data_IF_082953427072
#
_entry.id   IF_082953427072
#
_cell.length_a   1.000
_cell.length_b   1.000
_cell.length_c   1.000
_cell.angle_alpha   90.00
_cell.angle_beta   90.00
_cell.angle_gamma   90.00
#
_symmetry.space_group_name_H-M   'P 1'
#
loop_
_entity.id
_entity.type
_entity.pdbx_description
1 polymer ?
#
# COMPACT_ATOMS: atom_id res chain seq x y z
N UNK A 1 26.65 -6.39 -2.00
CA UNK A 1 25.46 -6.94 -0.91
C UNK A 1 25.74 -5.65 -0.40
N UNK A 2 24.28 -4.69 -0.66
CA UNK A 2 24.12 -4.36 0.33
C UNK A 2 22.90 -4.47 1.05
N UNK A 3 23.19 -4.66 2.55
CA UNK A 3 22.65 -4.79 3.55
C UNK A 3 20.81 -4.06 3.16
N UNK A 4 19.99 -4.47 2.67
CA UNK A 4 18.70 -3.68 2.36
C UNK A 4 17.55 -3.88 3.69
N UNK A 5 18.09 -2.86 4.82
CA UNK A 5 17.05 -3.24 5.47
C UNK A 5 15.91 -2.31 5.42
N UNK A 6 14.70 -3.35 4.95
CA UNK A 6 13.51 -3.13 5.35
C UNK A 6 12.67 -3.28 6.35
N UNK A 7 12.59 -2.06 7.34
CA UNK A 7 12.73 -2.41 8.77
C UNK A 7 11.07 -2.30 8.88
N UNK A 8 10.31 -2.79 9.76
CA UNK A 8 9.30 -3.62 10.30
C UNK A 8 8.27 -2.64 9.81
N UNK A 9 7.11 -3.85 9.77
CA UNK A 9 5.47 -3.05 9.85
C UNK A 9 5.16 -3.37 11.23
N UNK A 10 4.52 -2.36 11.93
CA UNK A 10 4.25 -2.31 12.86
C UNK A 10 2.65 -2.17 12.99
N UNK A 11 1.98 -2.98 13.56
CA UNK A 11 0.47 -2.72 13.54
C UNK A 11 -0.24 -2.83 14.93
N UNK A 12 -0.62 -1.74 15.44
CA UNK A 12 -1.38 -1.09 16.68
C UNK A 12 -3.02 -1.60 16.97
N UNK A 13 -3.43 -2.20 17.86
CA UNK A 13 -4.75 -2.22 17.82
C UNK A 13 -5.36 -1.18 18.89
N UNK A 14 -6.45 -0.85 18.75
CA UNK A 14 -7.21 0.39 19.88
C UNK A 14 -7.80 -0.52 21.05
N UNK A 15 -7.71 -0.01 22.28
CA UNK A 15 -7.94 0.11 23.58
C UNK A 15 -9.48 -1.03 23.71
N UNK A 16 -9.74 -1.78 24.31
CA UNK A 16 -10.83 -2.93 24.91
C UNK A 16 -11.47 -2.41 24.96
N UNK A 17 -12.89 -3.09 24.41
CA UNK A 17 -14.29 -2.42 25.02
C UNK A 17 -14.84 -3.56 25.51
N UNK A 18 -15.92 -3.45 26.20
CA UNK A 18 -16.33 -4.77 27.41
C UNK A 18 -17.16 -5.63 27.05
N UNK A 19 -17.89 -5.07 25.51
CA UNK A 19 -19.00 -5.86 25.36
C UNK A 19 -18.48 -6.95 23.74
N UNK A 20 -18.34 -8.00 24.00
CA UNK A 20 -18.47 -9.05 22.94
C UNK A 20 -19.60 -9.19 22.14
N UNK A 21 -19.84 -8.45 21.27
CA UNK A 21 -21.58 -8.44 20.49
C UNK A 21 -21.68 -9.91 19.57
N UNK A 22 -22.99 -10.33 19.83
CA UNK A 22 -23.04 -11.28 18.57
C UNK A 22 -22.54 -11.13 17.28
N UNK A 23 -21.91 -9.91 16.57
CA UNK A 23 -21.23 -9.99 15.72
C UNK A 23 -19.58 -10.32 15.51
N UNK A 24 -18.85 -9.58 16.84
CA UNK A 24 -17.50 -9.67 16.73
C UNK A 24 -17.14 -10.39 18.36
N UNK A 25 -15.86 -11.44 18.13
CA UNK A 25 -15.62 -11.86 19.13
C UNK A 25 -14.07 -10.81 19.50
N UNK A 26 -13.51 -10.68 20.61
CA UNK A 26 -12.36 -9.76 21.19
C UNK A 26 -11.37 -11.03 21.77
N UNK A 27 -10.23 -11.46 21.02
CA UNK A 27 -9.67 -12.15 20.94
C UNK A 27 -7.78 -11.66 21.52
N UNK A 28 -8.09 -10.40 21.56
CA UNK A 28 -6.64 -9.51 22.21
C UNK A 28 -6.13 -9.80 23.37
N UNK A 29 -6.59 -10.99 24.09
CA UNK A 29 -5.66 -11.06 25.14
C UNK A 29 -5.32 -12.67 25.11
N UNK A 30 -4.90 -12.92 23.36
CA UNK A 30 -4.19 -14.36 22.83
C UNK A 30 -3.11 -13.18 22.50
N UNK A 31 -2.11 -14.19 22.78
CA UNK A 31 -0.67 -13.79 21.81
C UNK A 31 -1.12 -14.47 20.53
N UNK A 32 -1.05 -13.88 19.31
CA UNK A 32 -1.13 -14.00 17.96
C UNK A 32 0.86 -14.11 17.68
N UNK A 33 0.77 -15.45 17.39
CA UNK A 33 1.71 -15.57 16.51
C UNK A 33 1.84 -15.87 15.51
N UNK A 34 2.61 -15.33 13.84
CA UNK A 34 2.62 -15.35 12.65
C UNK A 34 3.32 -15.47 11.92
N UNK A 35 3.50 -16.13 11.04
CA UNK A 35 4.83 -16.35 10.02
C UNK A 35 4.40 -15.89 8.89
N UNK A 36 4.59 -15.00 7.78
CA UNK A 36 3.77 -14.53 6.30
C UNK A 36 5.28 -13.83 5.28
N UNK A 37 4.36 -13.79 3.97
CA UNK A 37 5.27 -13.61 2.82
C UNK A 37 4.64 -12.14 3.04
N UNK A 38 5.58 -11.22 2.45
CA UNK A 38 5.25 -10.03 2.36
C UNK A 38 5.57 -9.55 1.06
N UNK A 39 4.92 -8.72 0.19
CA UNK A 39 5.65 -8.33 -0.85
C UNK A 39 4.75 -6.47 -1.20
N UNK A 40 5.65 -5.80 -1.46
CA UNK A 40 5.53 -4.35 -1.30
C UNK A 40 5.73 -3.82 -2.45
N UNK A 41 4.61 -2.97 -3.50
CA UNK A 41 4.93 -2.15 -4.81
C UNK A 41 4.77 -0.98 -4.15
N UNK A 42 5.79 -0.11 -5.19
CA UNK A 42 5.46 1.48 -5.32
C UNK A 42 5.61 2.02 -6.91
N UNK A 43 4.61 1.77 -7.43
CA UNK A 43 4.58 2.13 -8.79
C UNK A 43 4.19 3.66 -9.32
N UNK A 44 4.86 4.01 -10.19
CA UNK A 44 4.62 5.37 -10.82
C UNK A 44 4.01 5.54 -11.94
N UNK A 45 2.99 5.92 -12.74
CA UNK A 45 3.17 6.41 -14.36
C UNK A 45 2.83 7.74 -14.43
N UNK A 46 3.14 8.27 -15.64
CA UNK A 46 3.61 9.40 -16.83
C UNK A 46 2.16 9.18 -17.89
N UNK A 47 1.35 9.51 -17.89
CA UNK A 47 0.36 9.33 -18.92
C UNK A 47 0.11 10.44 -19.74
N UNK A 48 0.43 10.83 -20.95
CA UNK A 48 -0.24 11.85 -22.00
C UNK A 48 -1.57 11.31 -22.70
N UNK A 49 -2.45 11.71 -22.18
CA UNK A 49 -4.07 11.47 -22.59
C UNK A 49 -3.89 12.43 -24.06
N UNK A 50 -3.53 13.77 -24.46
CA UNK A 50 -3.79 13.87 -25.58
C UNK A 50 -3.37 12.84 -26.99
N UNK A 51 -1.93 12.53 -26.73
CA UNK A 51 -1.48 11.61 -27.36
C UNK A 51 -1.38 10.29 -27.35
N UNK A 52 -2.04 9.44 -26.09
CA UNK A 52 -2.46 8.39 -25.76
C UNK A 52 -0.96 7.76 -25.41
N UNK A 53 -0.12 8.14 -24.94
CA UNK A 53 1.13 6.92 -24.22
C UNK A 53 1.04 6.78 -22.82
N UNK A 54 1.44 6.22 -22.60
CA UNK A 54 1.58 5.81 -21.23
C UNK A 54 3.00 5.14 -20.88
N UNK A 55 3.66 5.48 -19.93
CA UNK A 55 5.07 4.79 -19.01
C UNK A 55 4.52 4.46 -17.76
N UNK A 56 5.02 3.06 -17.59
CA UNK A 56 4.85 2.62 -16.14
C UNK A 56 6.03 2.84 -15.74
N UNK A 57 6.23 3.08 -14.21
CA UNK A 57 7.69 2.91 -13.89
C UNK A 57 7.47 1.48 -12.70
N UNK A 58 7.97 0.58 -12.10
CA UNK A 58 8.33 -0.27 -10.68
C UNK A 58 9.67 -0.67 -10.74
N UNK A 59 9.68 -0.37 -9.58
CA UNK A 59 11.20 -0.85 -8.76
C UNK A 59 10.93 -2.37 -8.61
N UNK A 60 12.22 -2.56 -8.66
CA UNK A 60 12.61 -4.23 -8.45
C UNK A 60 11.98 -4.60 -6.94
N UNK A 61 10.88 -5.46 -7.00
CA UNK A 61 9.90 -5.53 -5.70
C UNK A 61 10.94 -6.70 -5.32
N UNK A 62 10.95 -7.09 -3.73
CA UNK A 62 10.88 -8.66 -3.31
C UNK A 62 10.17 -9.01 -2.33
N UNK A 63 9.74 -10.35 -2.70
CA UNK A 63 9.15 -11.03 -1.51
C UNK A 63 9.96 -11.19 -0.61
N UNK A 64 9.79 -10.69 1.17
CA UNK A 64 10.29 -11.14 1.85
C UNK A 64 9.70 -11.93 2.92
N UNK A 65 10.52 -12.86 3.57
CA UNK A 65 9.59 -13.80 4.90
C UNK A 65 9.76 -12.96 5.53
N UNK A 66 8.51 -12.84 6.69
CA UNK A 66 8.63 -12.32 8.16
C UNK A 66 7.92 -13.45 9.09
N UNK A 67 8.88 -12.93 10.40
CA UNK A 67 7.87 -13.35 11.50
C UNK A 67 6.90 -12.06 12.49
N UNK A 68 5.95 -12.17 13.19
CA UNK A 68 4.76 -11.02 13.43
C UNK A 68 4.56 -12.01 14.93
N UNK A 69 4.43 -10.96 15.64
CA UNK A 69 3.73 -10.94 17.00
C UNK A 69 2.66 -9.96 17.54
N UNK A 70 1.25 -10.12 17.70
CA UNK A 70 0.44 -9.11 18.32
C UNK A 70 0.35 -9.71 19.62
N UNK A 71 -0.17 -8.64 20.79
CA UNK A 71 -0.80 -8.95 21.61
C UNK A 71 -1.31 -7.53 22.23
N UNK A 72 -2.48 -7.70 22.73
CA UNK A 72 -3.27 -6.38 22.94
C UNK A 72 -3.56 -5.62 21.95
N UNK A 73 -3.26 -4.84 22.26
CA UNK A 73 -3.06 -3.47 21.61
C UNK A 73 -1.67 -3.21 20.23
N UNK A 74 -0.60 -3.77 20.91
CA UNK A 74 0.70 -3.94 20.06
C UNK A 74 0.49 -5.34 19.37
N UNK A 75 0.90 -4.84 17.79
CA UNK A 75 1.30 -5.92 17.02
C UNK A 75 3.01 -5.41 16.63
N UNK A 76 4.16 -6.65 16.03
CA UNK A 76 5.21 -6.04 15.31
C UNK A 76 5.73 -7.14 14.52
N UNK A 77 5.90 -7.12 12.96
CA UNK A 77 5.93 -7.84 11.95
C UNK A 77 7.62 -7.07 11.81
N UNK A 78 8.49 -8.85 11.40
CA UNK A 78 10.00 -8.51 11.23
C UNK A 78 9.74 -9.16 9.81
N UNK A 79 10.35 -8.50 8.57
CA UNK A 79 10.49 -9.28 7.24
C UNK A 79 11.84 -9.08 6.97
N UNK A 80 12.34 -10.27 6.00
CA UNK A 80 13.84 -9.98 5.60
C UNK A 80 13.79 -10.59 4.50
N UNK A 81 14.80 -9.76 3.85
CA UNK A 81 14.71 -10.44 2.23
C UNK A 81 15.59 -11.25 2.18
N UNK A 82 15.46 -12.31 1.30
CA UNK A 82 16.25 -13.97 0.74
C UNK A 82 16.73 -13.75 -0.04
N UNK A 83 18.13 -14.08 -0.27
CA UNK A 83 18.61 -13.91 -1.73
C UNK A 83 18.47 -15.14 -2.72
N UNK A 84 17.81 -16.39 -2.09
CA UNK A 84 17.76 -17.46 -2.90
C UNK A 84 15.98 -17.15 -3.77
N UNK A 85 15.43 -15.99 -3.06
CA UNK A 85 14.01 -15.80 -3.28
C UNK A 85 13.43 -14.93 -4.50
N UNK A 86 14.57 -13.72 -4.34
CA UNK A 86 14.69 -12.39 -5.17
C UNK A 86 16.06 -12.42 -6.17
N UNK A 87 16.02 -13.73 -7.38
CA UNK A 87 17.71 -13.34 -8.09
C UNK A 87 16.97 -12.79 -9.49
N UNK A 88 16.51 -11.48 -9.39
CA UNK A 88 16.07 -11.38 -10.53
C UNK A 88 16.43 -9.65 -11.43
N UNK A 89 17.12 -9.62 -10.57
CA UNK A 89 18.14 -7.98 -10.44
C UNK A 89 18.68 -7.77 -12.07
N UNK A 90 18.89 -9.03 -12.55
CA UNK A 90 19.45 -8.93 -14.15
C UNK A 90 18.46 -8.81 -14.98
N UNK A 91 17.11 -8.60 -13.98
CA UNK A 91 16.26 -8.66 -15.71
C UNK A 91 15.47 -7.18 -15.36
N UNK A 92 15.29 -6.98 -14.03
CA UNK A 92 14.83 -5.67 -13.60
C UNK A 92 15.44 -4.73 -12.88
N UNK A 93 17.14 -5.38 -13.12
CA UNK A 93 17.60 -4.11 -11.69
C UNK A 93 17.66 -4.16 -10.87
N UNK A 94 18.69 -3.43 -10.30
CA UNK A 94 18.42 -2.85 -8.44
C UNK A 94 17.76 -2.02 -8.00
N UNK A 95 17.03 -2.08 -7.40
CA UNK A 95 16.38 -1.43 -6.56
C UNK A 95 17.38 -0.98 -4.68
N UNK A 96 17.28 0.30 -4.30
CA UNK A 96 17.82 0.43 -2.52
C UNK A 96 16.19 0.83 -2.45
N UNK A 97 15.67 0.79 -1.32
CA UNK A 97 14.50 0.89 -0.59
C UNK A 97 14.87 0.91 0.73
N UNK A 98 14.05 1.91 1.37
CA UNK A 98 13.89 2.58 3.26
C UNK A 98 12.14 2.46 2.95
N UNK A 99 11.09 1.52 3.57
CA UNK A 99 9.93 1.53 3.45
C UNK A 99 9.60 0.82 4.64
N UNK A 100 8.87 2.08 5.72
CA UNK A 100 8.18 1.97 6.47
C UNK A 100 6.79 2.23 6.71
N UNK A 101 6.19 0.93 6.89
CA UNK A 101 4.51 1.48 6.91
C UNK A 101 3.58 1.17 8.53
N UNK A 102 2.86 1.85 9.33
CA UNK A 102 2.17 1.33 10.31
C UNK A 102 0.83 2.03 10.11
N UNK A 103 -0.35 0.95 11.17
CA UNK A 103 -1.13 1.07 10.66
C UNK A 103 -2.19 0.83 12.19
N UNK A 104 -2.63 1.60 12.61
CA UNK A 104 -3.64 1.41 13.50
C UNK A 104 -4.42 1.46 13.41
N UNK A 105 -5.21 -0.17 14.23
CA UNK A 105 -6.88 -0.54 13.80
C UNK A 105 -7.60 0.25 15.27
N UNK A 106 -8.49 0.91 15.49
CA UNK A 106 -9.22 0.95 16.64
C UNK A 106 -10.30 0.25 16.08
N UNK A 107 -11.57 -0.12 16.46
CA UNK A 107 -12.94 -0.39 16.40
C UNK A 107 -13.33 0.82 15.68
N UNK A 108 -13.41 2.33 16.26
CA UNK A 108 -14.25 3.23 15.90
C UNK A 108 -13.14 3.78 14.87
N UNK A 109 -12.23 3.85 14.79
CA UNK A 109 -11.12 4.39 13.40
C UNK A 109 -9.81 3.71 13.10
N UNK A 110 -9.32 3.61 11.90
CA UNK A 110 -8.22 3.67 11.31
C UNK A 110 -7.32 4.59 10.80
N UNK A 111 -6.06 4.30 11.51
CA UNK A 111 -4.70 5.19 11.43
C UNK A 111 -3.89 4.63 10.49
N UNK A 112 -3.29 5.07 9.31
CA UNK A 112 -2.51 5.00 8.50
C UNK A 112 -1.24 5.71 8.15
N UNK A 113 0.18 4.74 8.10
CA UNK A 113 1.49 6.24 7.98
C UNK A 113 2.14 5.27 7.34
N UNK A 114 2.78 6.00 5.90
CA UNK A 114 3.77 5.55 5.05
C UNK A 114 5.07 6.29 4.85
N UNK A 115 6.42 5.73 5.18
CA UNK A 115 7.31 6.75 4.91
C UNK A 115 8.32 5.68 3.96
N UNK A 116 8.23 6.15 2.75
CA UNK A 116 8.69 5.38 1.77
C UNK A 116 10.16 5.70 0.54
N UNK A 117 11.32 5.14 0.58
CA UNK A 117 12.58 6.07 -0.15
C UNK A 117 12.41 4.89 -1.06
N UNK A 118 12.96 4.86 -2.53
CA UNK A 118 13.02 3.99 -3.10
C UNK A 118 14.05 4.83 -4.54
N UNK A 119 15.10 4.08 -4.88
CA UNK A 119 15.89 4.33 -5.84
C UNK A 119 16.30 3.28 -6.56
N UNK A 120 16.21 3.48 -8.22
CA UNK A 120 16.12 2.93 -8.82
C UNK A 120 14.87 1.75 -9.59
N UNK A 121 14.61 2.07 -10.74
CA UNK A 121 12.94 1.80 -11.25
C UNK A 121 13.24 1.14 -12.70
N UNK A 122 12.57 0.24 -13.27
CA UNK A 122 12.48 -0.50 -14.38
C UNK A 122 11.36 0.30 -14.92
N UNK A 123 11.55 0.41 -16.15
CA UNK A 123 9.64 0.34 -17.36
C UNK A 123 9.16 -0.43 -17.27
N UNK A 124 7.68 -1.01 -16.99
CA UNK A 124 7.61 -1.93 -16.79
C UNK A 124 6.85 -2.42 -18.47
N UNK A 125 6.19 -1.86 -19.21
CA UNK A 125 5.63 -1.46 -20.63
C UNK A 125 6.42 -1.42 -21.84
N UNK A 126 7.56 -2.35 -21.45
CA UNK A 126 8.17 -2.01 -22.95
C UNK A 126 8.12 -2.22 -23.87
N UNK A 127 7.08 -2.99 -24.55
CA UNK A 127 6.48 -3.61 -25.35
C UNK A 127 5.31 -2.70 -26.24
N UNK A 128 4.94 -1.44 -25.00
CA UNK A 128 4.30 -0.86 -25.65
C UNK A 128 5.20 0.29 -26.77
N UNK A 129 6.53 0.11 -26.61
CA UNK A 129 6.95 1.08 -27.32
C UNK A 129 8.55 0.67 -28.25
N UNK A 130 8.56 -0.37 -27.99
CA UNK A 130 9.63 -1.27 -28.52
C UNK A 130 9.20 -2.42 -29.17
N UNK A 131 8.63 -2.33 -30.43
CA UNK A 131 8.12 -3.53 -31.38
C UNK A 131 9.14 -4.74 -31.02
N UNK A 132 10.45 -5.20 -30.92
CA UNK A 132 11.17 -5.95 -31.32
C UNK A 132 11.54 -6.54 -29.60
N UNK A 133 10.88 -6.16 -28.79
CA UNK A 133 11.38 -6.42 -27.10
C UNK A 133 10.66 -7.45 -26.90
N UNK A 134 11.64 -8.29 -26.25
CA UNK A 134 11.18 -9.74 -25.31
C UNK A 134 11.36 -9.51 -24.24
N UNK A 135 11.21 -10.22 -23.57
CA UNK A 135 11.56 -10.46 -21.83
C UNK A 135 13.18 -11.10 -21.62
N UNK A 136 13.17 -11.93 -22.41
CA UNK A 136 14.66 -12.51 -22.14
C UNK A 136 15.81 -11.09 -22.24
N UNK A 137 15.78 -10.11 -23.26
CA UNK A 137 16.46 -9.06 -23.22
C UNK A 137 16.44 -8.25 -22.53
N UNK A 138 15.59 -8.34 -21.14
CA UNK A 138 15.43 -7.46 -19.80
C UNK A 138 14.80 -6.05 -19.52
N UNK A 139 14.27 -5.89 -18.99
CA UNK A 139 13.40 -4.17 -19.05
C UNK A 139 14.65 -3.09 -19.02
N UNK A 140 14.08 -2.04 -19.45
CA UNK A 140 14.68 -0.85 -19.97
C UNK A 140 14.75 -0.30 -18.36
N UNK A 141 15.95 -0.59 -17.77
CA UNK A 141 16.76 0.25 -16.42
C UNK A 141 16.20 1.38 -16.32
N UNK A 142 15.89 2.18 -14.95
CA UNK A 142 16.35 3.37 -14.79
C UNK A 142 17.19 3.73 -13.27
N UNK A 143 18.07 3.68 -13.37
CA UNK A 143 18.96 3.21 -11.71
C UNK A 143 18.95 4.92 -10.92
N UNK A 144 18.50 5.77 -12.09
CA UNK A 144 18.68 7.14 -11.66
C UNK A 144 17.19 7.36 -11.27
N UNK A 145 16.07 7.15 -11.34
CA UNK A 145 14.95 7.41 -10.61
C UNK A 145 14.83 7.22 -9.72
N UNK A 146 14.64 8.33 -8.43
CA UNK A 146 14.35 8.16 -7.01
C UNK A 146 12.77 8.31 -6.70
N UNK A 147 12.18 7.87 -5.46
CA UNK A 147 11.24 8.78 -5.04
C UNK A 147 10.93 8.72 -3.90
N UNK A 148 10.11 9.74 -3.03
CA UNK A 148 9.81 9.90 -1.29
C UNK A 148 8.52 10.13 -1.98
N UNK A 149 7.72 9.40 -0.49
CA UNK A 149 6.44 9.56 -0.46
C UNK A 149 6.46 9.31 1.11
N UNK A 150 5.69 10.48 1.72
CA UNK A 150 5.22 10.49 3.00
C UNK A 150 3.54 10.80 3.32
N UNK A 151 2.80 10.26 3.39
CA UNK A 151 0.96 9.82 3.45
C UNK A 151 1.04 8.99 4.78
N UNK A 152 -0.37 9.65 4.87
CA UNK A 152 -1.21 9.01 6.03
C UNK A 152 -2.59 9.48 5.80
N UNK A 153 -3.26 8.26 6.63
CA UNK A 153 -5.12 8.99 6.65
C UNK A 153 -5.46 8.86 8.07
N UNK A 154 -6.30 8.99 7.73
CA UNK A 154 -7.65 8.82 9.35
C UNK A 154 -8.65 8.17 8.58
N UNK A 155 -9.54 7.08 9.12
CA UNK A 155 -10.97 6.47 8.89
C UNK A 155 -11.35 6.43 10.00
N UNK A 156 -12.51 6.93 9.62
CA UNK A 156 -13.40 6.74 10.67
C UNK A 156 -14.98 5.42 10.15
N UNK A 157 -15.12 4.69 11.08
CA UNK A 157 -15.51 3.41 10.71
C UNK A 157 -17.53 3.91 11.79
N UNK A 158 -18.24 3.96 10.60
CA UNK A 158 -19.56 4.45 11.75
C UNK A 158 -20.25 2.84 12.21
N UNK A 159 -19.99 1.74 11.43
CA UNK A 159 -20.70 0.65 12.53
C UNK A 159 -19.79 -0.10 13.20
N UNK A 160 -18.90 0.13 13.74
CA UNK A 160 -17.94 -0.30 14.70
C UNK A 160 -18.21 -1.25 16.04
N UNK A 161 -19.96 -1.30 15.66
CA UNK A 161 -20.42 -2.27 17.14
C UNK A 161 -20.32 -3.72 16.16
N UNK A 162 -20.57 -3.89 14.92
CA UNK A 162 -21.09 -4.75 14.24
C UNK A 162 -19.90 -5.19 13.11
N UNK A 163 -19.01 -4.53 12.72
CA UNK A 163 -17.69 -4.92 11.67
C UNK A 163 -16.41 -4.81 12.03
N UNK A 164 -15.63 -5.22 12.30
CA UNK A 164 -14.36 -5.31 12.82
C UNK A 164 -13.23 -5.55 11.52
N UNK A 165 -12.81 -4.23 11.41
CA UNK A 165 -11.52 -4.55 10.41
C UNK A 165 -10.38 -4.69 10.97
N UNK A 166 -10.34 -5.12 12.14
CA UNK A 166 -9.20 -5.53 13.09
C UNK A 166 -9.31 -7.18 12.61
N UNK A 167 -10.61 -8.00 12.38
CA UNK A 167 -10.58 -9.39 12.28
C UNK A 167 -9.82 -10.01 11.09
N UNK A 168 -9.80 -9.17 9.80
CA UNK A 168 -8.84 -8.81 8.81
C UNK A 168 -7.57 -8.77 8.51
N UNK A 169 -6.95 -7.33 9.11
CA UNK A 169 -6.16 -6.72 8.92
C UNK A 169 -4.44 -7.23 10.02
N UNK A 170 -5.50 -7.12 11.00
CA UNK A 170 -3.93 -7.55 12.39
C UNK A 170 -4.87 -8.56 13.51
N UNK A 171 -5.96 -9.32 12.86
CA UNK A 171 -6.36 -10.79 13.72
C UNK A 171 -6.27 -10.87 15.08
N UNK A 172 -6.46 -9.77 15.68
CA UNK A 172 -6.66 -9.98 17.39
C UNK A 172 -8.23 -9.87 17.57
N UNK A 173 -8.94 -9.89 16.30
CA UNK A 173 -10.69 -9.99 16.27
C UNK A 173 -11.24 -11.07 15.73
N UNK A 174 -12.63 -11.86 16.17
CA UNK A 174 -13.23 -12.31 14.66
C UNK A 174 -14.64 -11.48 14.46
N UNK A 175 -14.73 -11.37 13.00
CA UNK A 175 -16.00 -11.55 12.99
C UNK A 175 -16.74 -12.69 12.70
N UNK A 176 -17.88 -12.87 13.36
CA UNK A 176 -18.68 -14.11 13.57
C UNK A 176 -20.10 -14.05 12.72
N UNK A 177 -20.55 -12.75 12.28
CA UNK A 177 -21.82 -12.46 11.59
C UNK A 177 -21.14 -11.19 10.03
N UNK A 178 -21.29 -11.91 8.85
CA UNK A 178 -21.04 -10.33 7.96
C UNK A 178 -21.75 -9.14 8.57
N UNK A 179 -20.71 -8.37 7.99
CA UNK A 179 -20.89 -6.95 8.68
C UNK A 179 -20.37 -5.86 7.61
N UNK A 180 -20.85 -5.15 7.13
CA UNK A 180 -20.07 -3.67 6.88
C UNK A 180 -20.59 -2.72 7.73
N UNK A 181 -19.75 -1.43 6.93
CA UNK A 181 -19.16 -0.46 7.67
C UNK A 181 -19.24 1.03 6.99
N UNK A 182 -20.04 1.84 6.33
CA UNK A 182 -19.74 3.30 5.75
C UNK A 182 -18.24 3.48 6.25
N UNK A 183 -17.66 4.40 5.48
CA UNK A 183 -16.03 5.05 6.17
C UNK A 183 -16.22 6.81 5.63
N UNK A 184 -15.55 7.75 6.51
CA UNK A 184 -15.25 8.83 5.95
C UNK A 184 -14.13 8.88 6.73
N UNK A 185 -13.01 9.82 6.55
CA UNK A 185 -11.73 10.25 6.98
C UNK A 185 -11.42 11.05 6.00
N UNK A 186 -9.95 11.39 6.37
CA UNK A 186 -8.90 12.63 6.04
C UNK A 186 -7.58 12.04 5.55
N UNK A 187 -6.99 12.64 4.61
CA UNK A 187 -6.13 11.37 4.22
C UNK A 187 -4.87 13.20 3.52
N UNK A 188 -3.40 12.52 3.73
CA UNK A 188 -2.40 13.71 2.90
C UNK A 188 -1.37 12.67 2.28
N UNK A 189 -1.15 13.59 1.03
CA UNK A 189 0.35 12.86 0.37
C UNK A 189 1.34 13.75 0.45
N UNK A 190 2.50 13.55 0.49
CA UNK A 190 3.73 14.36 -0.13
C UNK A 190 4.46 13.20 -0.92
N UNK A 191 4.68 13.60 -2.00
CA UNK A 191 5.11 12.76 -2.90
C UNK A 191 6.05 13.51 -3.76
N UNK A 192 7.38 12.92 -3.85
CA UNK A 192 8.61 13.49 -4.98
C UNK A 192 9.21 12.48 -5.67
N UNK A 193 9.06 12.73 -7.28
CA UNK A 193 10.04 11.89 -7.86
C UNK A 193 11.20 12.56 -8.65
N UNK A 194 12.19 11.96 -8.65
CA UNK A 194 13.15 12.76 -9.36
C UNK A 194 14.27 11.67 -9.95
N UNK A 195 14.54 12.68 -10.93
CA UNK A 195 15.51 11.61 -12.13
C UNK A 195 16.93 12.71 -12.27
N UNK A 196 18.07 12.09 -12.83
CA UNK A 196 19.39 12.74 -13.15
C UNK A 196 18.84 13.39 -14.67
N UNK A 197 18.09 12.79 -15.35
CA UNK A 197 17.47 12.64 -16.53
C UNK A 197 16.00 13.00 -16.35
N UNK A 198 15.50 13.16 -17.82
CA UNK A 198 14.01 13.09 -18.28
C UNK A 198 13.23 12.38 -17.39
N UNK A 199 12.06 12.11 -16.69
CA UNK A 199 11.59 10.97 -16.57
C UNK A 199 11.33 10.02 -18.02
N UNK A 200 10.93 10.45 -19.03
CA UNK A 200 11.01 10.22 -20.09
C UNK A 200 11.82 9.79 -20.65
N UNK A 201 12.50 9.17 -21.11
CA UNK A 201 13.62 8.77 -22.22
C UNK A 201 13.57 9.30 -23.34
N UNK A 202 14.69 9.70 -23.70
CA UNK A 202 14.75 10.38 -25.05
C UNK A 202 14.59 9.93 -25.97
N UNK A 203 14.44 8.46 -26.55
CA UNK A 203 14.19 7.60 -27.85
C UNK A 203 12.48 8.30 -27.61
N UNK A 204 11.86 8.46 -26.72
CA UNK A 204 9.96 8.53 -26.67
C UNK A 204 9.86 10.03 -26.95
N UNK A 205 11.16 11.18 -26.56
CA UNK A 205 10.43 12.14 -26.99
C UNK A 205 9.25 12.98 -27.34
N UNK A 206 9.43 12.18 -28.81
CA UNK A 206 8.78 12.07 -29.94
C UNK A 206 6.80 11.86 -29.82
N UNK A 207 6.67 10.58 -28.63
CA UNK A 207 5.35 10.24 -28.65
C UNK A 207 4.95 11.13 -27.00
N UNK A 208 5.20 11.89 -26.22
CA UNK A 208 5.07 12.76 -25.27
C UNK A 208 5.17 14.03 -25.82
N UNK A 209 4.42 14.69 -24.85
CA UNK A 209 4.68 16.75 -25.09
C UNK A 209 5.72 16.84 -24.23
N UNK A 210 6.23 17.94 -23.98
CA UNK A 210 7.08 18.92 -23.75
C UNK A 210 6.66 18.91 -22.42
N UNK A 211 5.68 19.37 -21.99
CA UNK A 211 5.32 19.38 -20.29
C UNK A 211 5.28 18.34 -19.39
N UNK A 212 5.60 16.89 -20.63
CA UNK A 212 5.31 15.99 -19.61
C UNK A 212 7.30 15.66 -19.30
N UNK A 213 8.06 16.38 -20.09
CA UNK A 213 9.39 15.91 -19.91
C UNK A 213 10.40 16.09 -18.99
N UNK A 214 9.81 16.19 -17.95
CA UNK A 214 10.24 16.75 -16.29
C UNK A 214 11.07 15.93 -16.10
N UNK A 215 12.43 16.15 -14.91
CA UNK A 215 12.86 15.06 -14.27
C UNK A 215 12.64 15.32 -12.94
N UNK A 216 11.83 16.35 -12.62
CA UNK A 216 11.37 16.37 -11.21
C UNK A 216 10.36 16.70 -10.98
N UNK A 217 9.43 16.26 -10.06
CA UNK A 217 7.79 16.20 -9.63
C UNK A 217 8.04 16.60 -8.11
N UNK A 218 7.65 17.22 -7.30
CA UNK A 218 7.24 17.32 -5.83
C UNK A 218 5.44 17.63 -5.93
N UNK A 219 4.48 16.86 -5.62
CA UNK A 219 3.16 17.15 -5.17
C UNK A 219 2.94 16.85 -4.00
N UNK A 220 1.95 17.37 -3.16
CA UNK A 220 1.73 17.56 -1.45
C UNK A 220 0.06 18.35 -1.60
N UNK A 221 -0.68 17.16 -0.76
CA UNK A 221 -2.01 17.61 -0.90
C UNK A 221 -2.54 17.11 0.30
N UNK A 222 -3.41 17.44 0.97
CA UNK A 222 -4.82 16.59 2.03
C UNK A 222 -6.18 16.66 0.99
N UNK A 223 -6.63 15.71 1.38
CA UNK A 223 -8.05 14.97 0.83
C UNK A 223 -9.01 14.78 1.95
N UNK A 224 -10.01 14.53 1.65
CA UNK A 224 -10.92 13.70 2.29
C UNK A 224 -11.34 12.44 1.43
N UNK A 225 -11.73 11.22 2.10
CA UNK A 225 -12.69 9.93 1.01
C UNK A 225 -13.47 9.49 2.11
N UNK A 226 -14.72 9.42 1.04
CA UNK A 226 -15.23 8.44 1.76
C UNK A 226 -15.52 6.70 1.28
N UNK A 227 -16.11 6.01 1.81
CA UNK A 227 -16.26 4.70 1.34
C UNK A 227 -17.39 3.57 2.25
N UNK A 228 -16.83 2.30 2.00
CA UNK A 228 -17.24 1.28 2.05
C UNK A 228 -16.43 -0.30 2.82
N UNK A 229 -16.72 -0.72 3.99
CA UNK A 229 -15.92 -1.69 4.02
C UNK A 229 -16.70 -3.32 4.50
N UNK A 230 -16.86 -4.16 3.98
CA UNK A 230 -17.50 -5.10 4.10
C UNK A 230 -17.21 -6.55 4.56
N UNK A 231 -17.22 -7.41 5.37
CA UNK A 231 -16.82 -8.53 5.93
C UNK A 231 -17.88 -9.66 5.87
N UNK A 232 -17.91 -10.72 5.08
CA UNK A 232 -18.56 -11.62 4.54
C UNK A 232 -18.25 -12.47 5.45
N UNK A 233 -18.90 -13.45 6.37
CA UNK A 233 -18.41 -14.54 6.94
C UNK A 233 -19.40 -15.93 5.99
N UNK A 234 -18.47 -16.76 5.81
CA UNK A 234 -18.74 -17.93 5.03
C UNK A 234 -18.35 -18.92 6.24
N UNK A 235 -19.32 -20.07 6.28
CA UNK A 235 -19.36 -21.57 6.89
C UNK A 235 -18.60 -21.13 8.32
N UNK A 236 -18.95 -19.93 8.64
CA UNK A 236 -18.03 -19.66 10.09
C UNK A 236 -16.97 -19.32 10.74
N UNK A 237 -16.07 -20.31 10.05
CA UNK A 237 -14.49 -19.55 9.84
C UNK A 237 -14.05 -19.18 8.56
N UNK A 238 -14.49 -19.22 7.62
CA UNK A 238 -13.65 -18.00 6.54
C UNK A 238 -14.82 -16.63 6.05
N UNK A 239 -13.42 -15.81 5.92
CA UNK A 239 -14.00 -14.38 5.95
C UNK A 239 -13.50 -14.00 4.51
N UNK A 240 -14.35 -13.18 3.68
CA UNK A 240 -13.76 -12.14 2.67
C UNK A 240 -14.10 -11.07 3.02
N UNK A 241 -13.16 -10.11 3.43
CA UNK A 241 -13.31 -8.80 3.41
C UNK A 241 -13.25 -7.92 1.96
N UNK A 242 -13.95 -6.73 1.50
CA UNK A 242 -13.62 -5.86 0.52
C UNK A 242 -13.69 -4.43 1.40
N UNK A 243 -13.13 -3.48 1.01
CA UNK A 243 -12.75 -2.30 1.64
C UNK A 243 -12.78 -1.31 -0.24
N UNK A 244 -13.58 -0.21 -0.40
CA UNK A 244 -13.09 0.61 -1.68
C UNK A 244 -13.73 2.16 -0.71
N UNK A 245 -12.55 2.96 -0.93
CA UNK A 245 -12.73 4.37 -0.47
C UNK A 245 -11.93 5.30 -1.37
N UNK A 246 -13.11 5.60 -2.36
CA UNK A 246 -12.77 7.16 -3.14
C UNK A 246 -12.24 8.56 -1.96
N UNK A 247 -11.71 9.19 -3.11
CA UNK A 247 -11.48 10.57 -2.27
C UNK A 247 -11.05 11.54 -3.47
N UNK A 248 -11.42 12.95 -2.87
CA UNK A 248 -11.13 13.84 -3.10
C UNK A 248 -10.00 14.82 -2.90
N UNK A 249 -8.87 15.17 -2.83
CA UNK A 249 -8.00 15.83 -2.83
C UNK A 249 -7.58 17.29 -3.85
N UNK A 250 -7.33 18.45 -2.30
CA UNK A 250 -6.59 19.45 -3.49
C UNK A 250 -5.18 19.41 -2.99
N UNK A 251 -3.95 19.39 -4.32
CA UNK A 251 -2.37 19.19 -4.21
C UNK A 251 -2.37 20.56 -4.38
N UNK A 252 -0.67 20.73 -4.49
CA UNK A 252 0.07 21.85 -4.98
C UNK A 252 1.35 20.94 -5.41
N UNK A 253 1.85 21.39 -6.67
CA UNK A 253 2.86 20.51 -7.21
C UNK A 253 4.01 21.83 -7.81
N UNK A 254 5.33 21.46 -7.57
CA UNK A 254 6.17 21.82 -8.55
C UNK A 254 6.82 20.83 -9.43
N UNK A 255 7.50 21.51 -10.76
CA UNK A 255 7.60 20.41 -12.03
C UNK A 255 8.67 20.80 -12.36
N UNK A 256 10.17 20.22 -12.70
CA UNK A 256 11.39 21.15 -13.19
C UNK A 256 11.76 20.04 -14.27
N UNK A 257 12.21 20.71 -14.88
CA UNK A 257 13.03 20.37 -16.37
C UNK A 257 14.29 20.35 -16.45
N UNK A 258 14.65 19.12 -17.39
CA UNK A 258 15.89 19.19 -17.75
C UNK A 258 17.05 20.96 -18.75
N UNK A 259 17.85 21.00 -17.79
CA UNK A 259 18.76 22.35 -18.54
C UNK A 259 17.71 23.62 -18.64
N UNK A 260 16.88 23.61 -17.67
CA UNK A 260 16.10 24.87 -17.47
C UNK A 260 16.00 25.33 -15.90
N UNK A 261 16.27 26.83 -15.71
CA UNK A 261 15.85 27.24 -14.55
C UNK A 261 14.82 27.60 -13.74
N UNK A 262 13.38 27.69 -14.86
CA UNK A 262 12.06 27.45 -14.35
C UNK A 262 11.85 26.27 -13.90
N UNK A 263 10.76 26.54 -12.90
CA UNK A 263 10.08 25.60 -12.53
C UNK A 263 8.55 26.07 -12.53
N UNK A 264 7.69 24.26 -12.76
CA UNK A 264 6.77 25.03 -13.16
C UNK A 264 5.52 24.85 -11.78
N UNK A 265 4.80 25.75 -10.83
CA UNK A 265 4.39 25.29 -9.92
C UNK A 265 3.00 25.84 -10.31
N UNK A 266 1.86 24.74 -9.63
CA UNK A 266 0.44 25.01 -9.72
C UNK A 266 -0.35 24.12 -8.56
N UNK A 267 -1.46 24.43 -8.62
CA UNK A 267 -2.62 23.58 -7.61
C UNK A 267 -3.63 22.88 -8.70
N UNK A 268 -4.13 21.45 -7.89
CA UNK A 268 -4.62 20.71 -8.74
C UNK A 268 -5.87 20.32 -7.93
N UNK A 269 -7.29 19.77 -8.44
CA UNK A 269 -7.42 18.77 -7.86
C UNK A 269 -6.79 17.42 -8.01
N UNK A 270 -7.47 16.37 -7.47
CA UNK A 270 -6.53 14.89 -7.20
C UNK A 270 -7.85 14.20 -7.12
N UNK A 271 -7.90 12.60 -7.72
CA UNK A 271 -8.51 11.29 -7.14
C UNK A 271 -7.28 10.74 -6.48
N UNK A 272 -7.89 9.96 -4.98
CA UNK A 272 -7.44 8.99 -4.67
C UNK A 272 -7.90 7.78 -4.49
N UNK A 273 -8.01 6.89 -4.67
CA UNK A 273 -8.76 5.22 -4.02
C UNK A 273 -7.66 4.17 -3.21
N UNK A 274 -8.31 4.52 -2.22
CA UNK A 274 -8.08 3.44 -0.85
C UNK A 274 -8.95 2.33 -1.29
N UNK A 275 -8.46 0.44 -2.11
CA UNK A 275 -8.68 -0.19 -1.46
C UNK A 275 -8.37 -1.36 -0.70
N UNK A 276 -9.03 -2.18 0.01
CA UNK A 276 -8.33 -3.22 0.45
C UNK A 276 -9.18 -4.68 0.31
N UNK A 277 -8.27 -5.58 0.42
CA UNK A 277 -9.34 -6.96 0.15
C UNK A 277 -8.68 -7.85 1.26
N UNK A 278 -9.44 -8.91 1.76
CA UNK A 278 -8.88 -10.18 2.66
C UNK A 278 -9.51 -11.10 2.51
N UNK A 279 -8.77 -12.34 2.10
CA UNK A 279 -9.53 -13.75 2.62
C UNK A 279 -8.95 -14.51 3.59
N UNK A 280 -9.37 -15.33 4.64
CA UNK A 280 -8.86 -15.24 5.67
C UNK A 280 -9.93 -16.40 6.42
N UNK A 281 -8.92 -17.67 6.47
CA UNK A 281 -9.83 -18.56 7.71
C UNK A 281 -9.47 -17.90 9.18
N UNK A 282 -10.05 -17.51 9.88
CA UNK A 282 -9.99 -17.23 11.45
C UNK A 282 -10.51 -18.44 12.39
N UNK A 283 -10.16 -18.90 13.28
CA UNK A 283 -10.54 -19.61 14.08
C UNK A 283 -10.01 -18.48 15.78
N UNK A 284 -10.44 -18.72 17.08
CA UNK A 284 -10.02 -19.25 18.37
C UNK A 284 -8.72 -19.56 18.49
N UNK A 285 -7.85 -20.70 17.97
CA UNK A 285 -6.74 -20.60 17.83
C UNK A 285 -5.80 -21.21 16.71
N UNK A 286 -6.16 -20.57 15.51
CA UNK A 286 -5.25 -20.26 13.84
C UNK A 286 -6.05 -19.15 13.20
N UNK A 287 -5.24 -18.91 12.57
CA UNK A 287 -5.77 -17.73 11.58
C UNK A 287 -4.82 -18.41 10.37
N UNK A 288 -5.34 -17.35 9.00
CA UNK A 288 -4.30 -17.17 7.93
C UNK A 288 -4.82 -17.20 6.77
N UNK A 289 -4.57 -16.60 5.91
CA UNK A 289 -5.66 -15.64 4.76
C UNK A 289 -3.92 -15.05 4.01
N UNK A 290 -4.66 -14.05 2.98
CA UNK A 290 -4.55 -13.58 1.91
C UNK A 290 -4.57 -11.89 2.02
N UNK A 291 -4.31 -10.61 2.37
CA UNK A 291 -4.75 -9.58 2.68
C UNK A 291 -4.05 -8.75 1.27
N UNK A 292 -4.61 -7.76 0.45
CA UNK A 292 -4.11 -6.87 -0.26
C UNK A 292 -4.50 -5.69 0.15
N UNK A 293 -3.52 -4.31 0.15
CA UNK A 293 -4.11 -3.35 0.79
C UNK A 293 -3.26 -2.55 -0.41
N UNK A 294 -3.88 -1.43 -1.51
CA UNK A 294 -3.26 -0.31 -2.26
C UNK A 294 -4.16 0.76 -2.02
N UNK A 295 -3.22 1.87 -2.02
CA UNK A 295 -3.54 3.24 -2.37
C UNK A 295 -3.01 4.01 -3.39
N UNK A 296 -4.15 4.27 -4.38
CA UNK A 296 -3.82 5.06 -5.44
C UNK A 296 -4.00 6.45 -5.52
N UNK A 297 -3.24 7.39 -6.06
CA UNK A 297 -3.48 8.80 -6.07
C UNK A 297 -2.96 9.14 -7.34
N UNK A 298 -3.91 9.79 -8.15
CA UNK A 298 -3.86 10.27 -9.73
C UNK A 298 -3.93 12.07 -9.11
N UNK A 299 -3.02 12.24 -10.10
CA UNK A 299 -3.08 14.01 -10.01
C UNK A 299 -2.69 14.06 -11.50
N UNK A 300 -3.32 15.46 -11.85
CA UNK A 300 -3.97 15.57 -13.37
C UNK A 300 -2.35 17.23 -13.58
N UNK A 301 -1.41 16.53 -14.18
CA UNK A 301 -0.19 17.72 -14.28
C UNK A 301 -0.15 18.22 -15.63
N UNK A 302 -0.81 18.14 -16.61
CA UNK A 302 -0.65 18.64 -17.99
C UNK A 302 -0.82 20.33 -18.07
N UNK A 303 -0.50 21.07 -18.93
CA UNK A 303 -1.71 22.61 -18.44
C UNK A 303 -2.57 22.98 -19.24
N UNK A 304 -3.14 21.27 -19.57
CA UNK A 304 -4.74 21.09 -19.86
C UNK A 304 -5.55 20.50 -18.57
N UNK A 305 -4.88 19.91 -17.80
CA UNK A 305 -5.28 19.32 -16.53
C UNK A 305 -5.33 17.74 -17.23
N UNK A 306 -5.33 17.33 -18.67
CA UNK A 306 -5.57 16.26 -19.25
C UNK A 306 -4.55 15.31 -19.18
N UNK A 307 -2.68 15.48 -18.76
CA UNK A 307 -2.13 14.46 -18.78
C UNK A 307 -2.04 14.31 -17.40
N UNK A 308 -1.44 13.19 -16.60
CA UNK A 308 -1.65 12.37 -15.24
C UNK A 308 -0.27 11.38 -14.85
N UNK A 309 -0.10 12.15 -13.67
CA UNK A 309 1.17 11.03 -13.09
C UNK A 309 0.42 10.53 -11.65
N UNK A 310 0.23 9.34 -12.04
CA UNK A 310 -0.44 8.54 -10.58
C UNK A 310 0.83 7.80 -10.52
N UNK A 311 0.57 7.13 -9.15
CA UNK A 311 1.25 7.18 -7.91
C UNK A 311 0.31 5.86 -6.87
N UNK A 312 0.80 4.45 -7.24
CA UNK A 312 0.34 3.31 -6.46
C UNK A 312 1.15 2.46 -5.30
N UNK A 313 0.63 2.51 -4.25
CA UNK A 313 1.34 2.25 -3.31
C UNK A 313 0.42 1.08 -2.79
N UNK A 314 1.02 -0.42 -2.55
CA UNK A 314 0.47 -1.06 -2.02
C UNK A 314 1.36 -2.46 -1.48
N UNK A 315 0.67 -3.31 -0.37
CA UNK A 315 0.90 -4.25 -0.23
C UNK A 315 0.05 -5.57 -0.31
N UNK A 316 0.76 -7.05 -0.36
CA UNK A 316 0.24 -8.58 -0.70
C UNK A 316 0.97 -8.94 0.46
N UNK A 317 0.42 -9.79 1.61
CA UNK A 317 0.46 -10.36 2.31
C UNK A 317 0.02 -11.77 2.61
N UNK A 318 0.67 -12.77 2.79
CA UNK A 318 -0.12 -14.52 3.09
C UNK A 318 0.69 -14.91 4.29
N UNK A 319 -0.40 -15.04 4.99
CA UNK A 319 -0.23 -15.20 6.12
C UNK A 319 -0.35 -16.57 7.09
N UNK A 320 0.05 -17.26 8.19
CA UNK A 320 -0.36 -18.37 8.71
C UNK A 320 0.14 -18.16 9.96
N UNK A 321 -1.13 -18.08 10.92
CA UNK A 321 -1.06 -18.07 12.79
C UNK A 321 -1.43 -18.80 13.81
N UNK A 322 -1.08 -18.50 14.99
CA UNK A 322 -1.78 -19.25 15.94
C UNK A 322 -1.78 -18.40 17.14
N UNK A 323 -3.19 -18.94 18.60
CA UNK A 323 -3.29 -18.04 18.80
C UNK A 323 -2.85 -18.61 20.41
N UNK A 324 -2.53 -18.04 20.98
CA UNK A 324 -1.67 -18.57 22.71
C UNK A 324 -2.16 -18.10 23.99
N UNK A 325 -3.60 -18.71 24.41
CA UNK A 325 -4.13 -17.69 25.21
C UNK A 325 -2.99 -18.18 26.72
N UNK A 326 -2.72 -17.68 27.27
CA UNK A 326 -2.09 -17.51 28.52
C UNK A 326 -3.03 -17.51 30.16
N UNK A 327 -4.49 -18.07 30.00
CA UNK A 327 -5.29 -18.23 30.75
C UNK A 327 -6.03 -20.03 30.86
N UNK A 328 -5.50 -20.67 31.55
CA UNK A 328 -6.18 -21.78 32.05
C UNK A 328 -7.32 -21.14 32.81
N UNK A 329 -8.20 -20.27 32.76
CA UNK A 329 -9.03 -20.88 33.80
C UNK A 329 -10.07 -22.04 34.09
N UNK A 330 -9.79 -22.90 34.09
CA UNK A 330 -10.59 -24.08 35.06
C UNK A 330 -11.40 -23.55 35.09
N UNK A 331 -13.12 -23.24 34.36
CA UNK A 331 -14.59 -23.74 34.87
C UNK A 331 -14.29 -24.99 34.97
N UNK A 332 -14.65 -25.48 36.51
CA UNK A 332 -14.70 -26.68 37.13
C UNK A 332 -16.00 -26.94 36.33
N UNK A 333 -16.30 -28.55 35.86
CA UNK A 333 -17.60 -29.13 36.39
C UNK A 333 -18.51 -28.70 38.07
N UNK A 334 -19.24 -28.16 38.00
CA UNK A 334 -20.29 -28.44 38.75
C UNK A 334 -21.99 -27.60 38.60
#
# INVERSE_FOLDING_TARGET
>A
MGLQIGLSQTEVSGLKSSDSSEFIEDLSDALGLKVYAIDKFNRFSVTDHDLGSSLYYSPNSSLNLGIGATYKWFGLGLAFNFPFINNDDQIYGNTRRFDAQTSFYGRKFIIDFYLQVYQGYYIENPDEYKNDWNEADGYPIRPDIATTSFAGSFTWIFNHEKFSAKSTFIQTELQKKSAGSLLAGGFFNLLGVYGDSAIIPNELHQTFKDDLLFNSVSVGGIGISVGYSHTFVIWKNLNINLTIAPGISTQSFDVAYPNSDSTRTGNLVSGRVLARAGILYSSRKAFGGMTVSNDSFSGNTGQNQRNSINFDLGVIRFFYGRRIFFNNKKTADH
#
